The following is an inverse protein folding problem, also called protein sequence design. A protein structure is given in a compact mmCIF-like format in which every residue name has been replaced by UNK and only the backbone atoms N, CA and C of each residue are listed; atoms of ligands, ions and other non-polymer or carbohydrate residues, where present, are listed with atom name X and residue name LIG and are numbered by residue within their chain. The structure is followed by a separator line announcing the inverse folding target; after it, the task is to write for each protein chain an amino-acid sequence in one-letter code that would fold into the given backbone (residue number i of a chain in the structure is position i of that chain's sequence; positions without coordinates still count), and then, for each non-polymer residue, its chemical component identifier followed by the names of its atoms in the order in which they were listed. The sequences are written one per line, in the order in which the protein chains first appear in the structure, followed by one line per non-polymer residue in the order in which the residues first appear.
data_IF_201492024692
#
_entry.id   IF_201492024692
#
_cell.length_a   1.000
_cell.length_b   1.000
_cell.length_c   1.000
_cell.angle_alpha   90.00
_cell.angle_beta   90.00
_cell.angle_gamma   90.00
#
_symmetry.space_group_name_H-M   'P 1'
#
loop_
_entity.id
_entity.type
_entity.pdbx_description
1 polymer ?
#
# COMPACT_ATOMS: atom_id res chain seq x y z
N UNK A 1 17.43 -13.51 -23.14
CA UNK A 1 17.54 -11.39 -23.56
C UNK A 1 16.48 -11.41 -22.63
N UNK A 2 16.82 -11.25 -21.44
CA UNK A 2 16.14 -10.82 -20.01
C UNK A 2 15.85 -9.18 -20.55
N UNK A 3 15.02 -8.64 -20.21
CA UNK A 3 14.64 -6.95 -20.65
C UNK A 3 14.61 -7.04 -18.96
N UNK A 4 15.81 -6.94 -18.12
CA UNK A 4 16.02 -6.00 -16.89
C UNK A 4 14.80 -4.45 -16.90
N UNK A 5 14.17 -4.58 -16.58
CA UNK A 5 13.38 -3.44 -16.57
C UNK A 5 13.47 -2.44 -15.45
N UNK A 6 14.88 -1.87 -16.02
CA UNK A 6 15.24 -0.96 -14.57
C UNK A 6 14.09 -0.04 -14.65
N UNK A 7 13.18 0.01 -13.62
CA UNK A 7 11.85 0.39 -12.93
C UNK A 7 12.37 2.25 -12.55
N UNK A 8 13.65 1.96 -12.36
CA UNK A 8 14.34 3.50 -11.49
C UNK A 8 13.31 4.63 -12.33
N UNK A 9 12.84 4.82 -13.62
CA UNK A 9 12.20 5.51 -14.23
C UNK A 9 10.47 5.88 -14.28
N UNK A 10 10.35 4.55 -13.20
CA UNK A 10 8.81 4.55 -12.66
C UNK A 10 8.76 5.28 -11.03
N UNK A 11 10.33 5.25 -10.90
CA UNK A 11 10.35 5.82 -9.57
C UNK A 11 10.41 7.47 -9.34
N UNK A 12 10.86 7.97 -10.70
CA UNK A 12 11.55 9.04 -10.91
C UNK A 12 10.58 9.66 -12.26
N UNK A 13 9.23 9.07 -12.04
CA UNK A 13 8.89 9.82 -13.34
C UNK A 13 7.05 10.51 -12.65
N UNK A 14 7.44 10.06 -11.19
CA UNK A 14 6.39 10.85 -10.17
C UNK A 14 7.10 11.43 -9.01
N UNK A 15 6.59 12.94 -9.03
CA UNK A 15 7.51 13.80 -8.10
C UNK A 15 6.41 13.37 -6.99
N UNK A 16 6.70 12.34 -6.36
CA UNK A 16 5.31 12.02 -5.50
C UNK A 16 4.78 13.00 -4.08
N UNK A 17 6.03 13.03 -3.70
CA UNK A 17 5.98 14.62 -2.80
C UNK A 17 4.85 15.90 -3.71
N UNK A 18 5.43 15.97 -4.79
CA UNK A 18 5.11 17.39 -5.37
C UNK A 18 3.40 17.19 -6.29
N UNK A 19 2.98 16.25 -6.74
CA UNK A 19 1.70 15.73 -6.74
C UNK A 19 0.56 16.19 -5.70
N UNK A 20 -0.15 16.72 -6.33
CA UNK A 20 -1.73 16.57 -5.41
C UNK A 20 -1.88 15.22 -4.73
N UNK A 21 -2.76 15.95 -3.97
CA UNK A 21 -3.61 14.57 -2.91
C UNK A 21 -4.26 13.29 -4.05
N UNK A 22 -5.22 13.93 -4.59
CA UNK A 22 -5.61 13.50 -5.76
C UNK A 22 -5.25 12.71 -6.52
N UNK A 23 -3.57 13.30 -7.30
CA UNK A 23 -3.07 12.58 -8.40
C UNK A 23 -2.54 11.12 -7.72
N UNK A 24 -2.21 11.42 -6.56
CA UNK A 24 -1.60 10.24 -5.60
C UNK A 24 -2.53 9.31 -5.28
N UNK A 25 -3.88 9.58 -4.98
CA UNK A 25 -4.64 8.19 -4.51
C UNK A 25 -5.03 7.61 -6.33
N UNK A 26 -5.59 8.21 -7.29
CA UNK A 26 -5.80 8.18 -8.80
C UNK A 26 -4.20 6.98 -9.43
N UNK A 27 -2.98 7.16 -8.72
CA UNK A 27 -1.96 6.22 -8.84
C UNK A 27 -1.92 5.06 -8.37
N UNK A 28 -2.92 5.02 -7.02
CA UNK A 28 -2.66 4.37 -6.12
C UNK A 28 -3.80 3.24 -6.60
N UNK A 29 -4.97 4.14 -7.19
CA UNK A 29 -6.32 2.96 -7.61
C UNK A 29 -5.37 2.10 -8.68
N UNK A 30 -4.82 2.98 -9.67
CA UNK A 30 -4.15 2.09 -10.85
C UNK A 30 -2.71 1.21 -10.41
N UNK A 31 -2.36 1.06 -9.26
CA UNK A 31 -1.34 0.12 -8.84
C UNK A 31 -1.59 -1.16 -8.28
N UNK A 32 -2.91 -0.24 -7.11
CA UNK A 32 -3.52 -1.70 -6.91
C UNK A 32 -4.36 -2.83 -7.68
N UNK A 33 -5.43 -1.76 -9.15
CA UNK A 33 -5.31 -2.97 -10.28
C UNK A 33 -3.87 -3.57 -10.76
N UNK A 34 -3.60 -2.91 -11.22
CA UNK A 34 -2.30 -3.45 -11.62
C UNK A 34 -1.78 -4.80 -10.95
N UNK A 35 -1.80 -4.67 -9.41
CA UNK A 35 -0.93 -5.86 -8.81
C UNK A 35 -1.96 -6.72 -8.68
N UNK A 36 -3.33 -6.80 -9.05
CA UNK A 36 -4.02 -7.80 -8.93
C UNK A 36 -4.08 -8.51 -9.98
N UNK A 37 -3.26 -7.68 -11.09
CA UNK A 37 -3.53 -8.34 -12.53
C UNK A 37 -2.24 -8.73 -12.99
N UNK A 38 -0.96 -8.53 -11.75
CA UNK A 38 0.55 -8.98 -12.24
C UNK A 38 0.72 -10.37 -11.73
N UNK A 39 1.01 -11.07 -12.86
CA UNK A 39 1.60 -12.73 -12.11
C UNK A 39 2.42 -12.70 -11.31
N UNK A 40 2.11 -13.60 -10.45
CA UNK A 40 3.57 -13.79 -9.01
C UNK A 40 4.63 -14.73 -9.77
N UNK A 41 5.05 -14.18 -10.79
CA UNK A 41 6.60 -14.53 -10.72
C UNK A 41 7.92 -13.89 -10.12
N UNK A 42 8.08 -13.14 -9.73
CA UNK A 42 9.02 -12.45 -9.20
C UNK A 42 10.19 -11.32 -10.12
N UNK A 43 8.78 -11.10 -11.23
CA UNK A 43 9.15 -10.48 -12.55
C UNK A 43 9.32 -8.53 -11.58
N UNK A 44 9.88 -8.12 -12.93
CA UNK A 44 10.30 -6.40 -12.77
C UNK A 44 8.95 -5.99 -12.15
N UNK A 45 7.83 -6.16 -12.86
CA UNK A 45 6.46 -5.19 -12.70
C UNK A 45 6.06 -5.77 -11.17
N UNK A 46 6.36 -6.99 -10.59
CA UNK A 46 5.50 -7.06 -9.31
C UNK A 46 6.65 -6.60 -8.57
N UNK A 47 7.99 -6.63 -8.08
CA UNK A 47 8.85 -5.79 -7.71
C UNK A 47 8.88 -4.14 -7.30
N UNK A 48 7.99 -3.85 -8.62
CA UNK A 48 8.19 -2.41 -8.68
C UNK A 48 6.43 -1.69 -8.39
N UNK A 49 5.55 -2.43 -8.70
CA UNK A 49 4.53 -2.72 -7.30
C UNK A 49 4.68 -2.73 -6.42
N UNK A 50 5.42 -3.66 -5.66
CA UNK A 50 5.33 -3.95 -4.34
C UNK A 50 6.25 -2.79 -3.65
N UNK A 51 7.59 -2.17 -4.23
CA UNK A 51 8.18 -0.92 -3.97
C UNK A 51 7.46 0.42 -3.96
N UNK A 52 6.71 0.19 -4.96
CA UNK A 52 6.00 2.05 -4.99
C UNK A 52 4.52 1.76 -3.60
N UNK A 53 3.93 0.40 -3.72
CA UNK A 53 2.93 0.80 -2.72
C UNK A 53 3.16 0.67 -1.05
N UNK A 54 5.07 0.21 -1.02
CA UNK A 54 5.78 0.28 0.31
C UNK A 54 6.00 1.66 0.52
N UNK A 55 6.35 2.54 -0.45
CA UNK A 55 6.57 4.17 -0.22
C UNK A 55 5.45 4.64 0.19
N UNK A 56 4.68 4.78 -1.00
CA UNK A 56 3.01 4.95 -0.57
C UNK A 56 2.69 4.87 0.88
N UNK A 57 2.78 3.86 1.79
CA UNK A 57 2.11 3.50 3.15
C UNK A 57 2.65 4.25 3.85
N UNK A 58 3.76 5.09 3.72
CA UNK A 58 4.53 6.02 4.78
C UNK A 58 4.22 7.73 4.00
N UNK A 59 2.95 7.85 3.33
CA UNK A 59 2.76 9.28 2.55
C UNK A 59 2.48 9.99 3.70
N UNK A 60 2.47 11.74 3.69
CA UNK A 60 2.48 12.44 4.59
C UNK A 60 0.66 12.66 5.29
N UNK A 61 0.38 12.66 3.88
CA UNK A 61 -1.20 12.96 4.44
C UNK A 61 -2.37 11.60 4.33
N UNK A 62 -3.24 11.41 5.28
CA UNK A 62 -3.87 10.31 6.38
C UNK A 62 -4.63 10.10 4.35
N UNK A 63 -5.11 10.58 4.15
CA UNK A 63 -5.85 10.02 2.82
C UNK A 63 -5.59 9.15 1.69
N UNK A 64 -4.16 9.84 1.41
CA UNK A 64 -3.04 9.27 0.75
C UNK A 64 -2.59 7.85 0.94
N UNK A 65 -2.66 8.17 2.36
CA UNK A 65 -1.74 6.87 2.99
C UNK A 65 -3.03 5.37 3.55
N UNK A 66 -4.33 6.15 3.37
CA UNK A 66 -5.57 5.16 3.27
C UNK A 66 -5.46 4.81 2.14
N UNK A 67 -5.33 5.30 0.96
CA UNK A 67 -5.47 4.48 -0.56
C UNK A 67 -4.32 3.42 -0.76
N UNK A 68 -2.83 3.64 0.03
CA UNK A 68 -1.69 3.10 -0.04
C UNK A 68 -2.35 1.75 0.59
N UNK A 69 -2.76 1.78 2.18
CA UNK A 69 -2.81 0.67 2.70
C UNK A 69 -4.27 -0.16 1.83
N UNK A 70 -5.49 0.38 1.54
CA UNK A 70 -6.06 -0.18 0.87
C UNK A 70 -5.44 -1.46 -0.64
N UNK A 71 -4.85 -0.46 -1.44
CA UNK A 71 -4.22 -1.18 -2.46
C UNK A 71 -3.08 -2.24 -2.23
N UNK A 72 -2.04 -2.08 -0.85
CA UNK A 72 -1.80 -3.37 -0.20
C UNK A 72 -2.35 -4.20 0.21
N UNK A 73 -3.53 -3.65 0.58
CA UNK A 73 -4.74 -5.27 1.12
C UNK A 73 -5.06 -5.91 -0.07
N UNK A 74 -5.62 -5.32 -1.05
CA UNK A 74 -6.24 -5.51 -2.45
C UNK A 74 -5.28 -6.87 -3.09
N UNK A 75 -3.78 -6.17 -3.07
CA UNK A 75 -2.82 -6.98 -3.81
C UNK A 75 -2.32 -8.26 -3.52
N UNK A 76 -2.54 -8.06 -1.91
CA UNK A 76 -1.85 -9.49 -1.02
C UNK A 76 -3.29 -10.24 -0.17
N UNK A 77 -4.34 -9.96 -0.27
CA UNK A 77 -5.44 -10.48 -0.14
C UNK A 77 -4.84 -12.14 -0.24
N UNK A 78 -5.14 -12.46 -0.84
CA UNK A 78 -5.75 -13.80 -1.42
C UNK A 78 -3.93 -15.07 -1.20
N UNK A 79 -3.32 -14.42 -0.64
CA UNK A 79 -2.06 -15.48 -0.85
C UNK A 79 -1.30 -14.80 0.88
N UNK A 80 -1.75 -15.61 1.48
CA UNK A 80 -0.83 -15.59 3.02
C UNK A 80 0.27 -15.72 2.60
N UNK A 81 1.32 -16.06 1.94
CA UNK A 81 2.72 -16.18 1.51
C UNK A 81 3.03 -15.51 0.11
N UNK A 82 2.74 -14.64 -0.21
CA UNK A 82 2.75 -13.96 -1.31
C UNK A 82 4.37 -13.57 -1.40
N UNK A 83 4.75 -14.22 -2.19
CA UNK A 83 6.53 -13.86 -2.75
C UNK A 83 7.12 -12.57 -2.62
N UNK A 84 6.29 -11.54 -3.43
CA UNK A 84 6.60 -10.34 -3.33
C UNK A 84 6.36 -9.41 -1.70
N UNK A 85 5.16 -10.06 -1.08
CA UNK A 85 5.11 -9.59 0.41
C UNK A 85 6.74 -9.74 1.60
N UNK A 86 6.81 -11.12 1.32
CA UNK A 86 7.67 -11.79 2.09
C UNK A 86 9.60 -11.30 1.53
N UNK A 87 9.29 -10.93 0.50
CA UNK A 87 10.94 -10.73 -0.39
C UNK A 87 11.18 -9.48 0.49
N UNK A 88 9.67 -7.85 0.63
CA UNK A 88 9.93 -7.12 1.03
C UNK A 88 9.84 -7.07 2.52
N UNK A 89 9.49 -8.28 2.94
CA UNK A 89 9.27 -7.74 4.60
C UNK A 89 8.28 -6.64 4.45
N UNK A 90 7.27 -6.81 4.40
CA UNK A 90 6.12 -5.69 3.96
C UNK A 90 5.33 -5.94 5.77
N UNK A 91 5.00 -6.91 6.28
CA UNK A 91 4.20 -7.59 7.55
C UNK A 91 4.74 -6.48 8.59
N UNK A 92 6.05 -6.54 8.85
CA UNK A 92 6.34 -5.60 9.82
C UNK A 92 6.10 -4.28 9.65
N UNK A 93 6.21 -3.89 8.33
CA UNK A 93 6.48 -2.38 7.50
C UNK A 93 4.95 -2.30 7.89
N UNK A 94 3.89 -2.91 7.73
CA UNK A 94 2.78 -3.15 7.81
C UNK A 94 2.25 -2.79 9.49
N UNK A 95 2.94 -3.09 10.12
CA UNK A 95 2.82 -3.07 11.68
C UNK A 95 3.17 -1.60 12.36
N UNK A 96 4.25 -1.31 11.56
CA UNK A 96 4.59 0.11 12.30
C UNK A 96 3.64 1.51 11.65
N UNK A 97 3.53 1.12 9.91
CA UNK A 97 2.56 1.66 9.39
C UNK A 97 1.04 2.00 10.32
N UNK A 98 0.62 1.05 10.68
CA UNK A 98 -0.53 0.95 11.87
C UNK A 98 -0.39 1.78 12.76
N UNK A 99 0.46 1.77 13.49
CA UNK A 99 0.42 2.90 14.50
C UNK A 99 0.79 4.27 14.20
N UNK A 100 1.74 4.70 13.07
CA UNK A 100 1.72 6.19 12.58
C UNK A 100 -0.02 6.59 11.78
N UNK A 101 -0.62 5.69 11.03
CA UNK A 101 -1.88 5.98 10.93
C UNK A 101 -2.77 6.23 11.33
N UNK A 102 -3.09 5.53 12.99
CA UNK A 102 -4.24 5.53 14.02
C UNK A 102 -3.58 6.51 14.63
N UNK A 103 -2.74 7.17 14.66
CA UNK A 103 -2.38 9.04 15.45
C UNK A 103 -2.44 10.01 14.60
N UNK A 104 -2.54 9.63 12.49
CA UNK A 104 -3.10 10.77 12.05
C UNK A 104 -4.06 10.53 11.58
N UNK A 105 -5.20 9.52 11.43
CA UNK A 105 -6.69 9.55 11.98
C UNK A 105 -7.12 10.22 12.65
N UNK A 106 -6.66 10.43 14.04
CA UNK A 106 -7.20 11.35 15.12
C UNK A 106 -6.81 12.71 15.14
N UNK A 107 -6.02 13.24 14.05
CA UNK A 107 -5.53 14.46 14.74
C UNK A 107 -5.58 14.92 12.88
N UNK A 108 -5.81 14.45 11.72
CA UNK A 108 -6.05 14.68 10.40
C UNK A 108 -7.56 14.77 10.36
N UNK A 109 -7.99 13.27 10.66
CA UNK A 109 -9.19 12.72 10.70
C UNK A 109 -10.33 13.46 10.96
N UNK A 110 -10.53 14.46 11.80
CA UNK A 110 -11.15 15.56 12.07
C UNK A 110 -11.76 16.77 11.42
N UNK A 111 -10.65 17.19 10.64
CA UNK A 111 -10.95 17.89 9.40
C UNK A 111 -11.48 17.61 7.86
N UNK A 112 -11.48 16.56 7.99
CA UNK A 112 -12.08 15.62 6.60
C UNK A 112 -13.35 15.77 6.96
N UNK A 113 -14.09 15.63 5.34
CA UNK A 113 -15.99 15.42 5.36
C UNK A 113 -15.97 14.26 5.68
N UNK A 114 -17.34 13.77 5.99
CA UNK A 114 -17.88 12.92 6.91
C UNK A 114 -17.92 11.79 6.03
N UNK A 115 -17.33 11.86 4.62
CA UNK A 115 -17.00 10.37 4.22
C UNK A 115 -16.10 9.76 4.25
N UNK A 116 -14.90 10.66 3.94
CA UNK A 116 -13.54 10.33 3.99
C UNK A 116 -13.28 10.02 5.58
N UNK A 117 -13.49 10.63 6.48
CA UNK A 117 -13.99 9.75 7.78
C UNK A 117 -14.33 8.58 7.99
N UNK A 118 -15.45 7.82 7.19
CA UNK A 118 -15.90 6.63 7.22
C UNK A 118 -14.94 6.09 6.83
N UNK A 119 -14.49 6.21 5.47
CA UNK A 119 -13.06 5.61 4.85
C UNK A 119 -12.28 5.31 5.46
N UNK A 120 -11.70 6.41 6.36
CA UNK A 120 -10.72 6.03 7.08
C UNK A 120 -10.63 5.50 8.48
N UNK A 121 -12.10 5.28 9.00
CA UNK A 121 -12.27 4.28 9.88
C UNK A 121 -12.17 3.34 9.75
N UNK A 122 -12.62 2.81 8.28
CA UNK A 122 -13.53 1.42 7.59
C UNK A 122 -11.43 0.93 7.46
N UNK A 123 -10.51 1.62 6.82
CA UNK A 123 -9.08 1.37 6.09
C UNK A 123 -8.51 0.46 7.47
N UNK A 124 -8.48 2.11 8.95
CA UNK A 124 -8.08 1.04 10.08
C UNK A 124 -8.42 -0.04 10.36
N UNK A 125 -9.61 -0.53 10.04
CA UNK A 125 -10.14 -1.57 10.66
C UNK A 125 -9.88 -2.74 9.38
N UNK A 126 -9.87 -2.77 8.80
CA UNK A 126 -9.54 -3.50 7.53
C UNK A 126 -7.85 -3.76 8.09
N UNK A 127 -6.98 -2.92 7.49
CA UNK A 127 -5.17 -3.19 8.05
C UNK A 127 -5.31 -3.86 9.07
N UNK A 128 -5.97 -4.04 10.63
CA UNK A 128 -5.53 -4.50 11.46
C UNK A 128 -5.79 -5.75 11.72
N UNK A 129 -7.09 -6.24 10.58
CA UNK A 129 -7.88 -7.48 10.37
C UNK A 129 -6.81 -8.10 9.19
N UNK A 130 -5.96 -7.40 8.67
CA UNK A 130 -5.45 -7.85 7.06
C UNK A 130 -4.16 -8.56 8.21
N UNK A 131 -3.37 -7.63 9.20
CA UNK A 131 -2.17 -7.66 9.75
C UNK A 131 -2.52 -8.93 10.33
N UNK A 132 -3.25 -9.57 11.07
CA UNK A 132 -3.92 -10.53 11.82
C UNK A 132 -3.83 -11.64 10.82
N UNK A 133 -4.91 -11.29 9.89
CA UNK A 133 -4.83 -12.61 9.18
C UNK A 133 -3.13 -13.35 9.02
N UNK A 134 -2.45 -12.06 8.13
CA UNK A 134 -1.07 -12.69 7.77
C UNK A 134 0.16 -13.10 9.00
N UNK A 135 -0.11 -12.71 10.21
CA UNK A 135 0.35 -12.81 11.07
C UNK A 135 0.05 -14.73 11.43
N UNK A 136 -0.81 -14.87 11.61
CA UNK A 136 -1.71 -16.39 11.75
C UNK A 136 -1.11 -17.46 10.69
N UNK A 137 -1.05 -17.02 9.68
CA UNK A 137 -0.91 -17.83 8.24
C UNK A 137 0.28 -18.11 8.16
N UNK A 138 1.13 -16.81 9.12
CA UNK A 138 2.75 -17.06 8.74
C UNK A 138 3.35 -18.54 10.11
N UNK A 139 2.39 -18.75 10.98
CA UNK A 139 2.58 -19.74 12.01
C UNK A 139 2.43 -20.99 11.80
N UNK A 140 1.49 -21.34 10.24
CA UNK A 140 0.91 -22.57 10.11
C UNK A 140 1.96 -23.20 9.07
#
# INVERSE_FOLDING_TARGET
MSIEADVGPLVELFDWPLAGPEARTNVLTMLGTLGQATPTTGGPLEEAVAGLLLRAVGDAQVVVQAEALNAVMDVYCDDARHPAFLRHALLPRLRDCLRGFKAKVKSEGVQVDREVQLHLKETKLNIARFISYKISAANT
#
